data_IF_196108666033
#
_entry.id   IF_196108666033
#
_cell.length_a   1.000
_cell.length_b   1.000
_cell.length_c   1.000
_cell.angle_alpha   90.00
_cell.angle_beta   90.00
_cell.angle_gamma   90.00
#
_symmetry.space_group_name_H-M   'P 1'
#
loop_
_entity.id
_entity.type
_entity.pdbx_description
1 polymer ?
#
# COMPACT_ATOMS: atom_id res chain seq x y z
N UNK A 1 -9.30 9.96 -4.89
CA UNK A 1 -9.36 10.66 -6.28
C UNK A 1 -8.13 11.42 -6.32
N UNK A 2 -8.51 12.39 -5.46
CA UNK A 2 -7.71 14.06 -6.03
C UNK A 2 -6.10 14.12 -5.90
N UNK A 3 -5.53 12.87 -5.10
CA UNK A 3 -3.89 13.30 -5.05
C UNK A 3 -3.73 12.05 -6.38
N UNK A 4 -4.32 11.30 -6.97
CA UNK A 4 -3.63 10.68 -8.38
C UNK A 4 -4.19 11.54 -9.49
N UNK A 5 -4.78 12.28 -9.44
CA UNK A 5 -5.03 13.49 -10.29
C UNK A 5 -4.22 14.49 -10.42
N UNK A 6 -4.10 15.09 -9.31
CA UNK A 6 -2.75 16.35 -8.88
C UNK A 6 -1.51 15.79 -9.42
N UNK A 7 -0.82 14.45 -9.07
CA UNK A 7 0.32 13.35 -9.41
C UNK A 7 -0.31 13.50 -10.99
N UNK A 8 -0.87 13.03 -11.62
CA UNK A 8 -0.64 12.87 -12.77
C UNK A 8 -0.92 14.45 -13.82
N UNK A 9 -1.72 15.42 -12.96
CA UNK A 9 -1.59 17.02 -13.44
C UNK A 9 0.02 17.65 -13.27
N UNK A 10 0.83 17.08 -11.86
CA UNK A 10 1.97 17.44 -11.81
C UNK A 10 2.84 17.04 -12.75
N UNK A 11 3.05 15.58 -13.35
CA UNK A 11 3.58 14.79 -14.00
C UNK A 11 3.46 15.66 -15.32
N UNK A 12 2.30 15.77 -15.96
CA UNK A 12 2.09 16.81 -17.17
C UNK A 12 2.85 17.96 -17.45
N UNK A 13 2.72 18.67 -16.52
CA UNK A 13 3.15 20.44 -16.66
C UNK A 13 4.72 20.01 -16.31
N UNK A 14 5.33 19.25 -15.47
CA UNK A 14 6.33 18.79 -15.39
C UNK A 14 7.40 18.04 -16.28
N UNK A 15 6.90 17.17 -17.10
CA UNK A 15 7.57 16.96 -18.12
C UNK A 15 6.33 16.30 -19.17
N UNK A 16 6.09 17.29 -20.35
CA UNK A 16 5.14 16.91 -21.13
C UNK A 16 5.63 16.23 -22.16
N UNK A 17 6.82 16.25 -22.98
CA UNK A 17 7.15 15.53 -23.83
C UNK A 17 7.93 14.03 -23.40
N UNK A 18 7.12 13.58 -22.15
CA UNK A 18 7.85 12.46 -21.87
C UNK A 18 7.26 10.98 -22.58
N UNK A 19 8.65 10.28 -22.97
CA UNK A 19 7.68 9.04 -23.49
C UNK A 19 7.71 7.76 -22.57
N UNK A 20 7.71 7.90 -21.34
CA UNK A 20 7.51 7.42 -19.66
C UNK A 20 6.33 7.14 -20.04
N UNK A 21 5.65 5.54 -20.12
CA UNK A 21 3.91 5.11 -19.64
C UNK A 21 3.92 4.89 -18.26
N UNK A 22 4.91 4.70 -17.19
CA UNK A 22 4.93 4.38 -15.88
C UNK A 22 4.34 5.60 -15.08
N UNK A 23 3.09 5.46 -14.23
CA UNK A 23 2.63 6.25 -13.07
C UNK A 23 3.85 6.90 -12.55
N UNK A 24 4.59 6.30 -11.86
CA UNK A 24 5.63 6.58 -11.10
C UNK A 24 6.82 7.13 -11.40
N UNK A 25 7.35 8.59 -12.15
CA UNK A 25 8.61 8.68 -12.50
C UNK A 25 9.21 9.97 -11.59
N UNK A 26 10.35 9.45 -12.11
CA UNK A 26 11.30 11.13 -11.36
C UNK A 26 12.10 11.91 -12.26
N UNK A 27 13.00 12.55 -12.39
CA UNK A 27 14.11 13.38 -13.22
C UNK A 27 14.85 12.35 -14.01
N UNK A 28 15.01 11.20 -13.39
CA UNK A 28 16.01 10.40 -14.00
C UNK A 28 15.32 9.67 -15.19
N UNK A 29 14.25 9.52 -14.78
CA UNK A 29 13.38 8.17 -15.73
C UNK A 29 12.24 8.89 -16.83
N UNK A 30 11.87 10.33 -16.15
CA UNK A 30 10.97 11.11 -17.13
C UNK A 30 11.26 10.94 -18.56
N UNK A 31 13.06 11.04 -19.09
CA UNK A 31 13.76 11.28 -20.17
C UNK A 31 13.96 9.19 -20.66
N UNK A 32 13.43 8.60 -19.98
CA UNK A 32 13.49 7.13 -20.47
C UNK A 32 12.34 6.42 -20.44
N UNK A 33 11.97 4.98 -20.69
CA UNK A 33 10.91 4.37 -20.95
C UNK A 33 10.41 3.46 -19.55
N UNK A 34 11.79 3.00 -18.76
CA UNK A 34 12.13 2.39 -17.81
C UNK A 34 11.46 3.14 -16.26
N UNK A 35 10.55 1.84 -15.84
CA UNK A 35 10.23 2.02 -14.43
C UNK A 35 11.09 3.02 -13.52
N UNK A 36 10.94 4.05 -12.92
CA UNK A 36 11.38 4.28 -11.39
C UNK A 36 11.88 3.22 -10.71
N UNK A 37 13.00 2.99 -10.17
CA UNK A 37 13.68 2.23 -9.31
C UNK A 37 12.90 2.09 -7.83
N UNK A 38 13.09 0.71 -7.18
CA UNK A 38 12.30 0.48 -5.84
C UNK A 38 13.05 1.28 -5.00
N UNK A 39 13.72 1.53 -4.62
CA UNK A 39 15.33 2.18 -4.14
C UNK A 39 14.88 3.53 -3.97
N UNK A 40 14.44 4.14 -5.43
CA UNK A 40 13.57 5.68 -5.44
C UNK A 40 12.50 5.77 -4.16
N UNK A 41 11.30 4.57 -4.28
CA UNK A 41 10.54 4.96 -3.59
C UNK A 41 10.57 5.04 -2.22
N UNK A 42 11.31 3.38 -1.86
CA UNK A 42 11.83 3.41 -0.31
C UNK A 42 12.75 4.26 0.46
N UNK A 43 13.73 5.24 -0.47
CA UNK A 43 14.64 6.20 -0.36
C UNK A 43 13.68 7.59 0.45
N UNK A 44 12.51 7.57 -0.20
CA UNK A 44 11.60 8.76 0.62
C UNK A 44 10.65 8.13 1.71
N UNK A 45 10.68 7.05 1.95
CA UNK A 45 10.44 6.39 3.22
C UNK A 45 11.50 6.24 4.41
N UNK A 46 12.49 6.37 3.98
CA UNK A 46 13.77 6.40 5.70
C UNK A 46 13.76 7.35 6.35
N UNK A 47 13.39 6.64 7.54
CA UNK A 47 13.38 7.48 8.56
C UNK A 47 12.14 8.26 8.99
N UNK A 48 11.34 7.77 8.31
CA UNK A 48 9.81 7.82 8.22
C UNK A 48 9.45 6.30 9.01
N UNK A 49 8.25 6.52 10.29
CA UNK A 49 7.87 5.68 11.20
C UNK A 49 6.70 4.51 10.34
N UNK A 50 5.95 5.11 9.52
CA UNK A 50 5.74 4.30 8.37
C UNK A 50 5.98 4.22 7.16
N UNK A 51 7.02 3.12 7.34
CA UNK A 51 7.78 2.21 6.08
C UNK A 51 6.79 1.94 4.97
N UNK A 52 7.21 1.81 3.56
CA UNK A 52 6.38 0.76 3.09
C UNK A 52 5.50 -0.36 3.17
N UNK A 53 6.70 -1.18 4.39
CA UNK A 53 6.29 -2.40 4.41
C UNK A 53 5.44 -2.34 5.62
N UNK A 54 5.26 -1.36 6.46
CA UNK A 54 4.55 -0.95 7.66
C UNK A 54 3.12 -0.29 6.93
N UNK A 55 2.82 0.47 6.15
CA UNK A 55 1.66 0.43 5.41
C UNK A 55 0.88 -0.18 4.48
N UNK A 56 1.78 -1.17 4.06
CA UNK A 56 1.17 -2.22 3.37
C UNK A 56 0.49 -3.23 4.24
N UNK A 57 1.39 -3.72 5.69
CA UNK A 57 1.02 -4.59 6.57
C UNK A 57 -0.28 -4.13 7.41
N UNK A 58 -0.33 -2.77 7.91
CA UNK A 58 -1.28 -1.70 8.38
C UNK A 58 -2.81 -1.75 6.96
N UNK A 59 -2.59 -1.70 5.71
CA UNK A 59 -3.87 -1.77 5.33
C UNK A 59 -4.13 -3.05 5.20
N UNK A 60 -3.47 -3.86 4.98
CA UNK A 60 -4.13 -5.76 4.93
C UNK A 60 -4.47 -6.10 6.41
N UNK A 61 -4.16 -5.48 7.13
CA UNK A 61 -4.88 -5.49 8.60
C UNK A 61 -6.03 -4.78 8.79
N UNK A 62 -6.28 -3.53 8.17
CA UNK A 62 -7.44 -2.68 8.68
C UNK A 62 -8.53 -3.34 7.89
N UNK A 63 -7.97 -3.59 6.12
CA UNK A 63 -9.20 -4.94 5.59
C UNK A 63 -9.86 -5.62 6.25
N UNK A 64 -8.82 -6.37 6.87
CA UNK A 64 -9.20 -7.99 7.64
C UNK A 64 -9.88 -7.06 9.07
N UNK A 65 -9.86 -6.00 10.16
CA UNK A 65 -10.60 -5.45 10.70
C UNK A 65 -12.40 -4.75 10.45
N UNK A 66 -11.64 -4.15 8.92
CA UNK A 66 -13.18 -3.74 8.65
C UNK A 66 -14.39 -5.00 7.39
N UNK A 67 -13.45 -5.90 7.06
CA UNK A 67 -14.95 -6.33 6.16
C UNK A 67 -14.81 -7.57 7.12
N UNK A 68 -14.01 -7.74 8.03
CA UNK A 68 -14.03 -9.12 8.60
C UNK A 68 -12.92 -10.21 8.54
N UNK A 69 -12.15 -11.01 9.31
CA UNK A 69 -10.83 -11.52 9.37
C UNK A 69 -11.46 -12.71 8.57
N UNK A 70 -11.62 -12.48 7.28
CA UNK A 70 -11.67 -13.80 6.07
C UNK A 70 -10.21 -13.77 5.46
N UNK A 71 -9.69 -15.01 4.89
CA UNK A 71 -8.51 -14.75 4.60
C UNK A 71 -8.53 -14.96 2.87
N UNK A 72 -10.30 -15.37 2.26
CA UNK A 72 -10.16 -15.76 0.62
C UNK A 72 -10.26 -14.26 0.64
N UNK A 73 -11.14 -13.61 1.20
CA UNK A 73 -10.89 -11.93 0.85
C UNK A 73 -9.51 -11.43 1.10
N UNK A 74 -9.00 -11.29 1.45
CA UNK A 74 -7.47 -10.74 1.88
C UNK A 74 -6.59 -11.48 0.88
N UNK A 75 -6.70 -12.83 0.26
CA UNK A 75 -6.16 -13.30 -0.86
C UNK A 75 -6.76 -12.82 -2.39
N UNK A 76 -7.74 -12.58 -2.23
CA UNK A 76 -8.20 -12.09 -3.82
C UNK A 76 -7.83 -10.54 -3.38
N UNK A 77 -8.18 -9.75 -2.39
CA UNK A 77 -8.02 -8.56 -2.53
C UNK A 77 -6.07 -8.25 -2.92
N UNK A 78 -5.45 -8.25 -2.25
CA UNK A 78 -4.29 -8.16 -1.85
C UNK A 78 -3.18 -9.03 -2.89
N UNK A 79 -3.69 -10.26 -3.50
CA UNK A 79 -3.09 -11.16 -4.29
C UNK A 79 -1.98 -12.18 -3.22
N UNK A 80 -2.50 -12.06 -2.14
CA UNK A 80 -1.77 -12.95 -1.10
C UNK A 80 -1.15 -14.65 -1.20
N UNK A 81 -0.63 -15.07 -0.39
CA UNK A 81 -0.07 -16.61 -0.48
C UNK A 81 -1.24 -16.79 0.56
N UNK A 82 -1.91 -17.71 0.60
CA UNK A 82 -2.86 -18.84 1.40
C UNK A 82 -2.00 -18.67 2.99
N UNK A 83 -1.47 -19.18 3.04
CA UNK A 83 -0.40 -18.78 4.26
C UNK A 83 -0.51 -17.18 5.12
N UNK A 84 -0.01 -16.40 4.14
CA UNK A 84 0.22 -15.14 4.83
C UNK A 84 -1.23 -14.18 4.60
N UNK A 85 -2.54 -14.94 3.87
CA UNK A 85 -3.65 -14.31 3.46
C UNK A 85 -4.26 -15.01 5.32
N UNK A 86 -3.92 -15.93 5.84
CA UNK A 86 -4.37 -16.57 7.05
C UNK A 86 -3.42 -15.88 8.17
N UNK A 87 -2.19 -16.03 7.96
CA UNK A 87 -1.78 -14.39 9.31
C UNK A 87 -2.78 -13.75 9.59
N UNK A 88 -2.68 -13.09 8.74
CA UNK A 88 -3.33 -11.72 8.98
C UNK A 88 -5.27 -11.66 9.20
N UNK A 89 -5.92 -12.84 8.84
CA UNK A 89 -7.27 -13.02 9.63
C UNK A 89 -7.04 -13.32 10.51
N UNK A 90 -6.10 -14.28 11.26
CA UNK A 90 -5.78 -15.19 12.48
C UNK A 90 -5.79 -13.63 13.38
N UNK A 91 -4.90 -12.36 12.92
CA UNK A 91 -4.15 -11.55 13.71
C UNK A 91 -5.65 -10.70 14.04
N UNK A 92 -5.81 -10.22 12.93
CA UNK A 92 -7.65 -9.34 12.88
C UNK A 92 -8.49 -10.24 13.90
N UNK A 93 -8.94 -11.23 14.25
CA UNK A 93 -9.34 -11.92 14.96
C UNK A 93 -9.36 -12.19 16.49
N UNK A 94 -7.32 -11.91 17.08
CA UNK A 94 -7.59 -11.78 18.25
C UNK A 94 -7.10 -10.31 18.54
N UNK A 95 -7.40 -9.61 17.63
CA UNK A 95 -7.27 -7.73 18.04
C UNK A 95 -9.10 -7.43 18.32
N UNK A 96 -9.92 -8.00 17.33
CA UNK A 96 -11.46 -8.07 17.58
C UNK A 96 -12.02 -8.60 18.95
N UNK A 97 -11.10 -10.06 19.02
CA UNK A 97 -11.79 -10.48 20.81
C UNK A 97 -11.42 -9.57 21.60
N UNK A 98 -9.80 -9.13 21.70
CA UNK A 98 -9.25 -8.30 22.94
C UNK A 98 -9.77 -7.03 23.11
N UNK A 99 -10.19 -6.45 21.64
CA UNK A 99 -11.44 -5.23 21.63
C UNK A 99 -12.67 -5.16 22.26
N UNK A 100 -13.45 -6.63 22.24
CA UNK A 100 -14.34 -6.91 23.47
C UNK A 100 -14.43 -7.43 24.40
N UNK A 101 -13.26 -7.49 25.14
CA UNK A 101 -13.26 -8.08 26.16
C UNK A 101 -12.88 -6.94 26.91
N UNK A 102 -12.40 -5.64 26.31
CA UNK A 102 -12.05 -4.83 27.02
C UNK A 102 -13.29 -3.58 27.01
N UNK A 103 -14.05 -3.99 26.35
CA UNK A 103 -15.56 -2.89 26.45
C UNK A 103 -16.78 -4.20 27.51
N UNK A 104 -15.99 -5.19 27.69
CA UNK A 104 -16.60 -5.19 28.83
C UNK A 104 -16.14 -5.09 30.24
N UNK A 105 -15.48 -4.58 30.57
CA UNK A 105 -14.40 -4.38 31.92
C UNK A 105 -14.70 -2.39 32.21
#
# INVERSE_FOLDING_TARGET
MKLLLDWLEHRRRRWPNTANLHLLINNQTAMKTSRASNHWISAAMRGQDATLERLRVDRQLEEALTHGPDPLHLAEVFGLDEKTAMRYADSARALLEQAAEQQLL
#
